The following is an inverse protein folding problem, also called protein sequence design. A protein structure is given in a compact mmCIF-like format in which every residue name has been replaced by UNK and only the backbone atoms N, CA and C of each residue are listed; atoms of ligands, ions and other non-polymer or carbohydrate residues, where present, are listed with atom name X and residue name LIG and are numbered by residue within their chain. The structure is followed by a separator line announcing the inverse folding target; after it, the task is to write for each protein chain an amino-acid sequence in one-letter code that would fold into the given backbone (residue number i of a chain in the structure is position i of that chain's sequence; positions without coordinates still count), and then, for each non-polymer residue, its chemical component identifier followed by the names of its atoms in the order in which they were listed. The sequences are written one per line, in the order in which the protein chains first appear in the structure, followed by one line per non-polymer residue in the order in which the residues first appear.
data_IF_035003402899
#
_entry.id   IF_035003402899
#
_cell.length_a   1.000
_cell.length_b   1.000
_cell.length_c   1.000
_cell.angle_alpha   90.00
_cell.angle_beta   90.00
_cell.angle_gamma   90.00
#
_symmetry.space_group_name_H-M   'P 1'
#
loop_
_entity.id
_entity.type
_entity.pdbx_description
1 polymer ?
#
# COMPACT_ATOMS: atom_id res chain seq x y z
N UNK A 1 -0.83 -7.07 9.05
CA UNK A 1 -2.22 -6.79 9.21
C UNK A 1 -2.20 -5.35 9.69
N UNK A 2 -2.80 -3.89 8.71
CA UNK A 2 -2.77 -2.45 9.20
C UNK A 2 -4.19 -2.24 10.27
N UNK A 3 -4.48 -1.62 11.01
CA UNK A 3 -5.75 -1.18 11.93
C UNK A 3 -4.94 0.04 12.81
N UNK A 4 -5.94 0.28 13.50
CA UNK A 4 -5.73 1.88 14.54
C UNK A 4 -4.53 1.74 14.98
N UNK A 5 -3.99 0.77 15.57
CA UNK A 5 -3.18 0.86 16.65
C UNK A 5 -1.72 0.58 15.43
N UNK A 6 -1.91 -0.13 14.92
CA UNK A 6 -0.50 -0.43 13.85
C UNK A 6 -0.71 0.09 12.12
N UNK A 7 -1.28 1.37 11.71
CA UNK A 7 -1.67 2.03 10.93
C UNK A 7 -0.66 1.75 9.80
N UNK A 8 0.84 1.63 10.49
CA UNK A 8 2.31 1.87 10.01
C UNK A 8 3.14 0.66 9.59
N UNK A 9 3.57 0.02 8.73
CA UNK A 9 4.28 -1.21 8.59
C UNK A 9 5.45 -1.18 7.83
N UNK A 10 6.21 -1.67 8.07
CA UNK A 10 7.96 -1.34 6.86
C UNK A 10 8.00 -2.82 6.92
N UNK A 11 8.50 -2.97 5.49
CA UNK A 11 8.19 -4.56 5.08
C UNK A 11 9.69 -4.25 3.52
N UNK A 12 10.48 -5.71 3.23
CA UNK A 12 11.29 -5.91 2.76
C UNK A 12 11.26 -6.51 1.63
N UNK A 13 10.65 -6.42 0.61
CA UNK A 13 10.57 -7.23 -0.66
C UNK A 13 11.66 -7.21 -1.81
N UNK A 14 11.88 -8.28 -2.75
CA UNK A 14 12.78 -8.68 -3.41
C UNK A 14 11.56 -7.85 -4.96
N UNK A 15 11.91 -7.41 -5.78
CA UNK A 15 11.57 -6.64 -6.72
C UNK A 15 11.26 -7.75 -7.58
N UNK A 16 10.42 -7.68 -8.53
CA UNK A 16 10.18 -8.70 -9.82
C UNK A 16 11.64 -7.98 -10.74
N UNK A 17 11.98 -8.91 -12.05
CA UNK A 17 13.07 -8.18 -13.06
C UNK A 17 12.76 -6.88 -13.83
N UNK A 18 13.89 -6.13 -13.92
CA UNK A 18 13.19 -4.72 -15.08
C UNK A 18 12.49 -5.63 -16.53
N UNK A 19 11.42 -4.67 -16.81
CA UNK A 19 10.57 -4.79 -17.95
C UNK A 19 9.52 -6.14 -17.81
N UNK A 20 9.44 -6.76 -16.59
CA UNK A 20 8.69 -7.59 -16.12
C UNK A 20 6.92 -7.09 -16.02
N UNK A 21 6.18 -7.35 -17.07
CA UNK A 21 4.28 -6.97 -17.06
C UNK A 21 3.90 -7.11 -15.30
N UNK A 22 3.41 -5.92 -15.16
CA UNK A 22 2.76 -5.94 -13.78
C UNK A 22 1.77 -7.34 -13.37
N UNK A 23 1.36 -7.28 -14.83
CA UNK A 23 -0.04 -8.26 -14.90
C UNK A 23 0.65 -9.57 -15.17
N UNK A 24 2.11 -9.91 -15.59
CA UNK A 24 2.82 -11.64 -14.90
C UNK A 24 3.03 -11.53 -13.70
N UNK A 25 3.73 -10.41 -13.01
CA UNK A 25 4.08 -10.70 -11.47
C UNK A 25 3.30 -11.57 -10.71
N UNK A 26 4.18 -12.79 -10.20
CA UNK A 26 2.81 -13.96 -9.38
C UNK A 26 1.73 -13.86 -10.31
N UNK A 27 1.85 -14.47 -11.43
CA UNK A 27 0.13 -14.76 -11.40
C UNK A 27 0.34 -16.43 -12.12
N UNK A 28 1.48 -17.40 -12.04
CA UNK A 28 1.26 -18.39 -11.67
C UNK A 28 0.12 -18.92 -11.50
N UNK A 29 -1.14 -19.76 -11.99
CA UNK A 29 -1.78 -20.68 -11.34
C UNK A 29 -1.55 -21.29 -10.38
N UNK A 30 -0.36 -22.23 -10.42
CA UNK A 30 0.18 -23.04 -9.24
C UNK A 30 0.37 -22.28 -8.32
N UNK A 31 0.88 -20.73 -8.08
CA UNK A 31 1.45 -20.16 -7.37
C UNK A 31 -0.05 -19.34 -6.25
N UNK A 32 -0.75 -19.43 -7.44
CA UNK A 32 -2.26 -18.95 -6.73
C UNK A 32 -3.12 -19.94 -6.11
N UNK A 33 -2.59 -21.32 -6.32
CA UNK A 33 -3.40 -22.61 -5.99
C UNK A 33 -2.31 -23.07 -4.33
N UNK A 34 -1.14 -22.58 -4.42
CA UNK A 34 -0.34 -23.06 -3.05
C UNK A 34 -1.02 -22.41 -1.92
N UNK A 35 -0.86 -23.25 -0.64
CA UNK A 35 -1.95 -22.48 0.50
C UNK A 35 -1.07 -21.26 1.12
N UNK A 36 0.52 -21.54 0.82
CA UNK A 36 1.27 -20.25 0.71
C UNK A 36 1.96 -19.65 -0.47
N UNK A 37 1.07 -18.71 -0.78
CA UNK A 37 1.59 -17.70 -1.92
C UNK A 37 3.00 -16.96 -1.64
N UNK A 38 3.71 -18.39 -2.44
CA UNK A 38 5.16 -17.92 -2.11
C UNK A 38 5.68 -17.25 -2.89
N UNK A 39 5.46 -16.25 -3.34
CA UNK A 39 5.94 -15.32 -4.83
C UNK A 39 6.90 -14.05 -4.02
N UNK A 40 8.08 -13.93 -3.83
CA UNK A 40 8.69 -12.96 -3.31
C UNK A 40 8.90 -11.55 -3.75
N UNK A 41 7.81 -10.94 -4.75
CA UNK A 41 7.55 -9.78 -5.58
C UNK A 41 6.27 -9.24 -5.34
N UNK A 42 5.60 -10.07 -3.75
CA UNK A 42 4.61 -9.35 -3.77
C UNK A 42 4.45 -9.41 -2.29
N UNK A 43 3.54 -8.60 -1.65
CA UNK A 43 3.08 -9.09 -0.49
C UNK A 43 1.65 -8.91 -0.15
N UNK A 44 0.86 -9.40 0.88
CA UNK A 44 -0.62 -9.57 1.03
C UNK A 44 -0.50 -8.94 2.17
N UNK A 45 -1.28 -7.89 2.12
CA UNK A 45 -1.87 -7.04 3.94
C UNK A 45 -3.21 -7.14 3.78
N UNK A 46 -3.39 -7.63 5.18
CA UNK A 46 -4.95 -7.18 5.85
C UNK A 46 -5.37 -5.78 6.05
N UNK A 47 -5.98 -5.17 5.73
CA UNK A 47 -6.33 -3.75 6.11
C UNK A 47 -8.05 -4.21 6.89
N UNK A 48 -7.13 -3.91 8.60
CA UNK A 48 -8.19 -4.15 9.37
C UNK A 48 -9.40 -2.56 9.40
N UNK A 49 -10.52 -2.25 8.76
CA UNK A 49 -11.31 -1.31 9.19
C UNK A 49 -12.34 -1.44 9.81
N UNK A 50 -12.81 -2.18 10.43
CA UNK A 50 -13.45 -2.70 11.29
C UNK A 50 -13.19 -2.08 12.59
N UNK A 51 -11.98 -2.28 12.96
CA UNK A 51 -11.48 -2.02 14.39
C UNK A 51 -11.85 -0.46 14.76
N UNK A 52 -12.02 -0.76 16.30
CA UNK A 52 -12.11 0.74 17.27
C UNK A 52 -12.53 1.79 16.11
N UNK A 53 -11.29 2.92 16.37
CA UNK A 53 -11.58 4.23 16.15
C UNK A 53 -11.51 4.73 14.80
N UNK A 54 -11.45 3.43 13.65
CA UNK A 54 -11.92 3.82 12.77
C UNK A 54 -13.29 3.68 11.86
N UNK A 55 -14.03 2.95 13.07
CA UNK A 55 -14.93 2.95 12.89
C UNK A 55 -16.26 3.97 12.46
N UNK A 56 -15.82 5.18 12.34
CA UNK A 56 -16.49 6.43 12.33
C UNK A 56 -16.02 7.12 10.94
N UNK A 57 -14.98 6.29 9.81
CA UNK A 57 -14.46 7.01 9.20
C UNK A 57 -15.09 5.83 8.06
N UNK A 58 -14.91 6.31 6.68
CA UNK A 58 -15.85 5.93 5.99
C UNK A 58 -14.84 5.53 4.10
N UNK A 59 -13.97 6.42 4.65
CA UNK A 59 -12.59 6.72 3.48
C UNK A 59 -11.66 6.50 4.08
N UNK A 60 -10.44 5.79 3.60
CA UNK A 60 -8.69 5.81 4.01
C UNK A 60 -7.84 5.97 2.78
N UNK A 61 -6.86 6.12 3.12
CA UNK A 61 -5.53 6.60 2.01
C UNK A 61 -4.65 5.49 2.32
N UNK A 62 -4.19 4.35 1.33
CA UNK A 62 -2.97 3.80 1.60
C UNK A 62 -1.82 4.14 0.86
N UNK A 63 -0.90 3.99 1.53
CA UNK A 63 0.30 4.99 0.85
C UNK A 63 1.47 4.45 1.20
N UNK A 64 2.46 4.22 -0.08
CA UNK A 64 3.48 3.60 -0.04
C UNK A 64 4.74 4.47 -0.23
N UNK A 65 6.02 4.30 0.94
CA UNK A 65 6.87 5.00 0.36
C UNK A 65 8.61 4.36 0.97
N UNK A 66 8.99 4.47 -0.15
CA UNK A 66 10.99 4.02 -0.62
C UNK A 66 11.84 4.62 -0.84
N UNK A 67 13.06 4.16 0.05
CA UNK A 67 14.24 5.04 -0.45
C UNK A 67 14.22 5.25 -2.02
N UNK A 68 14.62 6.45 -2.73
CA UNK A 68 14.92 6.92 -3.74
C UNK A 68 16.21 6.03 -4.05
N UNK A 69 16.91 5.94 -3.38
CA UNK A 69 18.42 4.77 -3.91
C UNK A 69 17.65 3.64 -4.07
N UNK A 70 16.65 3.11 -4.37
CA UNK A 70 16.23 1.67 -4.69
C UNK A 70 15.02 1.88 -5.96
N UNK A 71 15.54 2.33 -7.08
CA UNK A 71 14.45 1.98 -7.96
C UNK A 71 13.75 0.89 -8.19
N UNK A 72 12.01 1.19 -7.65
CA UNK A 72 11.52 0.46 -7.95
C UNK A 72 10.21 0.81 -8.17
N UNK A 73 9.08 0.51 -9.25
CA UNK A 73 7.69 0.56 -9.46
C UNK A 73 6.69 0.05 -8.75
N UNK A 74 5.84 0.49 -7.95
CA UNK A 74 4.66 -0.54 -6.95
C UNK A 74 3.81 -0.99 -7.40
N UNK A 75 2.86 -1.48 -7.74
CA UNK A 75 1.72 -1.72 -8.01
C UNK A 75 0.88 -1.99 -6.83
N UNK A 76 -0.26 -1.55 -6.63
CA UNK A 76 -1.67 -1.51 -5.25
C UNK A 76 -2.65 -2.43 -5.94
N UNK A 77 -3.30 -3.22 -5.37
CA UNK A 77 -4.37 -3.91 -5.70
C UNK A 77 -5.23 -3.61 -4.63
N UNK A 78 -6.10 -3.19 -4.18
CA UNK A 78 -7.07 -3.01 -3.58
C UNK A 78 -8.52 -4.44 -3.72
N UNK A 79 -8.45 -5.17 -2.60
CA UNK A 79 -9.54 -6.19 -3.15
C UNK A 79 -10.34 -6.24 -1.73
N UNK A 80 -11.78 -6.59 -1.85
CA UNK A 80 -12.48 -6.97 -0.79
C UNK A 80 -12.28 -8.34 -0.45
N UNK A 81 -12.87 -7.85 0.70
CA UNK A 81 -12.86 -9.98 1.38
C UNK A 81 -13.23 -11.07 0.69
N UNK A 82 -14.94 -10.88 -0.20
CA UNK A 82 -15.09 -12.06 -0.84
C UNK A 82 -14.32 -12.11 -2.19
N UNK A 83 -13.96 -11.26 -2.93
CA UNK A 83 -12.85 -11.46 -4.35
C UNK A 83 -11.85 -11.85 -3.50
N UNK A 84 -11.05 -11.89 -2.58
CA UNK A 84 -9.95 -12.23 -2.37
C UNK A 84 -9.75 -14.29 -1.42
N UNK A 85 -11.10 -14.04 -0.58
CA UNK A 85 -11.82 -15.63 -0.39
C UNK A 85 -12.12 -16.32 -1.28
N UNK A 86 -12.76 -15.81 -2.30
CA UNK A 86 -13.07 -16.51 -3.88
C UNK A 86 -12.37 -17.24 -4.75
N UNK A 87 -10.90 -16.07 -4.69
CA UNK A 87 -10.01 -16.24 -5.46
C UNK A 87 -8.94 -17.80 -4.67
N UNK A 88 -8.60 -17.30 -3.84
CA UNK A 88 -7.88 -18.75 -2.83
C UNK A 88 -8.46 -19.81 -2.60
N UNK A 89 -10.27 -19.96 -2.56
CA UNK A 89 -11.25 -21.08 -2.82
C UNK A 89 -11.44 -21.60 -3.95
N UNK A 90 -11.18 -20.87 -5.26
CA UNK A 90 -11.22 -21.45 -6.26
C UNK A 90 -13.02 -21.58 -6.68
N UNK A 91 -13.68 -20.93 -5.85
CA UNK A 91 -15.13 -20.68 -6.12
C UNK A 91 -15.84 -19.66 -5.55
N UNK A 92 -16.99 -19.07 -6.14
CA UNK A 92 -17.02 -17.79 -5.55
C UNK A 92 -17.79 -18.42 -3.88
N UNK A 93 -17.17 -17.25 -3.02
CA UNK A 93 -18.19 -17.59 -1.97
C UNK A 93 -18.60 -16.01 -1.47
N UNK A 94 -20.25 -16.76 -1.22
CA UNK A 94 -21.13 -15.50 -0.51
C UNK A 94 -20.66 -15.31 0.84
N UNK A 95 -20.13 -14.09 1.66
CA UNK A 95 -19.62 -14.06 2.39
C UNK A 95 -21.35 -14.08 3.58
N UNK A 96 -20.76 -14.59 4.83
CA UNK A 96 -21.92 -14.60 5.99
C UNK A 96 -22.21 -13.51 6.89
N UNK A 97 -21.07 -12.36 6.36
CA UNK A 97 -21.21 -11.42 7.74
C UNK A 97 -20.57 -9.75 6.45
N UNK A 98 -21.13 -9.14 6.64
CA UNK A 98 -21.00 -7.64 6.01
C UNK A 98 -19.53 -7.19 6.98
N UNK A 99 -18.02 -7.06 6.23
CA UNK A 99 -17.10 -6.10 6.75
C UNK A 99 -16.57 -5.74 5.91
N UNK A 100 -15.50 -4.85 6.68
CA UNK A 100 -15.52 -3.36 5.59
C UNK A 100 -13.93 -3.98 5.85
N UNK A 101 -13.24 -4.99 6.27
CA UNK A 101 -11.97 -5.77 5.88
C UNK A 101 -11.61 -5.64 4.41
N UNK A 102 -10.31 -5.05 3.85
CA UNK A 102 -9.68 -5.63 2.90
C UNK A 102 -8.45 -5.94 2.34
N UNK A 103 -7.62 -6.41 1.52
CA UNK A 103 -6.77 -6.94 0.86
C UNK A 103 -5.97 -6.18 0.18
N UNK A 104 -4.92 -5.35 0.84
CA UNK A 104 -3.77 -4.73 -0.32
C UNK A 104 -2.94 -5.73 -0.86
N UNK A 105 -2.96 -5.87 -2.21
CA UNK A 105 -2.05 -6.99 -2.92
C UNK A 105 -0.89 -5.66 -3.47
N UNK A 106 0.58 -5.58 -3.27
CA UNK A 106 1.37 -4.76 -3.41
C UNK A 106 2.24 -5.59 -4.28
N UNK A 107 2.73 -5.55 -5.36
CA UNK A 107 3.38 -5.72 -6.20
C UNK A 107 5.06 -4.71 -6.92
N UNK A 108 6.11 -5.31 -6.74
CA UNK A 108 7.15 -4.83 -6.92
C UNK A 108 7.83 -4.92 -7.97
N UNK A 109 8.35 -4.11 -9.04
CA UNK A 109 8.80 -4.07 -9.69
C UNK A 109 10.67 -3.16 -10.26
N UNK A 110 11.55 -3.85 -10.68
CA UNK A 110 12.76 -3.39 -10.26
C UNK A 110 12.74 -2.05 -11.99
N UNK A 111 13.17 -1.03 -11.46
CA UNK A 111 13.47 -0.28 -12.66
C UNK A 111 14.21 0.70 -12.87
N UNK A 112 15.30 -0.02 -11.61
CA UNK A 112 16.50 0.41 -12.11
C UNK A 112 17.47 -0.12 -13.11
N UNK A 113 18.56 1.29 -13.76
CA UNK A 113 18.94 0.69 -15.10
C UNK A 113 20.48 -0.01 -14.26
N UNK A 114 20.75 -1.03 -14.67
CA UNK A 114 22.05 -1.47 -14.44
C UNK A 114 23.13 -0.70 -15.41
N UNK A 115 24.59 -0.26 -14.50
CA UNK A 115 25.38 0.28 -14.60
C UNK A 115 26.54 -0.79 -15.69
N UNK A 116 26.83 -0.81 -16.63
CA UNK A 116 27.68 -1.88 -17.72
C UNK A 116 29.04 -1.98 -16.67
N UNK A 117 28.88 -1.64 -16.12
CA UNK A 117 30.53 -1.71 -15.24
C UNK A 117 30.41 -2.00 -14.17
N UNK A 118 29.04 -2.39 -13.27
CA UNK A 118 29.04 -2.74 -11.92
C UNK A 118 29.07 -4.47 -12.00
N UNK A 119 28.79 -4.77 -13.07
CA UNK A 119 28.99 -6.69 -12.49
C UNK A 119 28.24 -7.02 -11.67
N UNK A 120 27.48 -6.96 -11.01
CA UNK A 120 26.53 -7.12 -9.81
C UNK A 120 25.20 -7.59 -10.26
N UNK A 121 24.51 -8.29 -10.72
CA UNK A 121 23.35 -8.54 -11.05
C UNK A 121 22.84 -8.54 -9.66
N UNK A 122 22.73 -8.88 -8.96
CA UNK A 122 22.46 -9.04 -7.57
C UNK A 122 21.26 -7.94 -7.53
N UNK A 123 19.81 -8.87 -7.73
CA UNK A 123 18.34 -8.24 -6.78
C UNK A 123 17.90 -8.18 -5.12
N UNK A 124 18.58 -6.70 -5.25
CA UNK A 124 18.66 -6.49 -3.50
C UNK A 124 17.07 -6.60 -3.15
N UNK A 125 16.90 -6.56 -1.78
CA UNK A 125 15.54 -6.74 -1.54
C UNK A 125 15.53 -5.24 -0.92
N UNK A 126 14.31 -4.40 -1.39
CA UNK A 126 13.60 -3.19 -1.46
C UNK A 126 13.23 -2.86 0.30
N UNK A 127 13.64 -1.90 0.46
CA UNK A 127 12.69 -1.21 2.30
C UNK A 127 11.58 -0.47 1.54
N UNK A 128 10.11 -0.52 2.09
CA UNK A 128 9.63 0.25 2.08
C UNK A 128 8.53 0.51 3.46
N UNK A 129 7.94 1.39 3.18
CA UNK A 129 6.96 1.80 4.33
C UNK A 129 5.52 1.41 3.55
N UNK A 130 4.73 0.71 4.71
CA UNK A 130 3.19 1.01 4.31
C UNK A 130 2.30 1.79 5.43
N UNK A 131 1.62 3.25 4.75
CA UNK A 131 1.18 3.49 5.46
C UNK A 131 -0.62 3.19 5.76
N UNK A 132 -1.98 3.49 6.58
CA UNK A 132 -3.23 3.43 5.98
C UNK A 132 -3.39 4.43 6.99
N UNK A 133 -4.05 5.81 6.37
CA UNK A 133 -4.77 6.76 7.30
C UNK A 133 -6.17 7.04 6.31
N UNK A 134 -7.05 7.07 8.29
CA UNK A 134 -8.32 7.52 8.00
C UNK A 134 -7.82 8.87 7.15
N UNK A 135 -9.25 9.03 6.17
CA UNK A 135 -9.14 10.44 5.50
C UNK A 135 -10.81 10.81 6.37
N UNK A 136 -10.33 12.49 7.15
CA UNK A 136 -11.24 13.20 7.79
C UNK A 136 -12.23 14.30 6.77
N UNK A 137 -13.52 13.94 6.40
CA UNK A 137 -14.59 14.57 5.41
C UNK A 137 -14.74 13.43 4.49
N UNK A 138 -13.46 12.46 4.23
CA UNK A 138 -13.50 11.57 2.78
C UNK A 138 -12.27 12.48 2.17
N UNK A 139 -11.50 13.52 2.42
CA UNK A 139 -10.90 13.92 1.95
C UNK A 139 -9.13 14.29 2.01
N UNK A 140 -9.38 14.32 3.41
CA UNK A 140 -7.78 15.02 4.37
C UNK A 140 -7.41 13.82 5.19
N UNK A 141 -6.24 13.00 4.88
CA UNK A 141 -5.86 12.02 5.81
C UNK A 141 -5.04 12.87 7.12
N UNK A 142 -5.72 12.17 8.31
CA UNK A 142 -5.83 12.18 9.91
C UNK A 142 -4.19 12.64 10.23
N UNK A 143 -3.11 12.27 9.19
CA UNK A 143 -1.55 12.98 9.36
C UNK A 143 -1.06 14.30 9.01
N UNK A 144 -1.92 14.77 8.26
CA UNK A 144 -1.97 16.32 7.91
C UNK A 144 -3.06 17.56 8.97
N UNK A 145 -3.12 17.06 10.08
CA UNK A 145 -3.72 17.68 11.29
C UNK A 145 -3.30 18.88 11.43
N UNK A 146 -2.21 18.32 12.11
CA UNK A 146 -1.02 18.95 13.01
C UNK A 146 -0.49 19.62 12.01
N UNK A 147 -0.36 19.60 11.02
CA UNK A 147 0.51 20.42 9.62
C UNK A 147 -0.75 21.61 9.31
N UNK A 148 -2.36 21.59 9.45
CA UNK A 148 -3.27 22.44 8.86
C UNK A 148 -3.33 23.00 10.32
N UNK A 149 -3.12 22.79 11.59
CA UNK A 149 -3.39 23.90 12.57
C UNK A 149 -2.16 25.19 12.32
N UNK A 150 -0.88 24.67 11.91
CA UNK A 150 0.44 25.50 11.69
C UNK A 150 -0.09 26.29 10.59
N UNK A 151 -0.61 25.66 9.41
CA UNK A 151 -0.93 26.51 8.24
C UNK A 151 -2.21 27.61 8.21
N UNK A 152 -3.03 27.32 8.91
CA UNK A 152 -4.28 28.36 9.42
C UNK A 152 -3.61 29.68 9.70
N UNK A 153 -3.31 29.69 10.93
CA UNK A 153 -2.93 31.15 11.53
C UNK A 153 -2.03 31.82 10.28
N UNK A 154 -0.56 31.13 9.76
CA UNK A 154 0.11 31.36 9.23
C UNK A 154 -0.57 32.45 7.78
N UNK A 155 -1.44 31.48 6.88
CA UNK A 155 -2.63 32.10 6.13
C UNK A 155 -3.21 33.03 6.49
N UNK A 156 -4.08 33.49 7.85
CA UNK A 156 -4.74 34.62 8.30
C UNK A 156 -3.61 35.73 8.90
N UNK A 157 -2.46 35.51 8.67
CA UNK A 157 -1.31 36.37 8.79
C UNK A 157 -1.33 37.11 7.59
N UNK A 158 -1.03 36.49 6.92
CA UNK A 158 -0.49 36.77 5.73
C UNK A 158 -1.61 38.05 4.55
N UNK A 159 -2.28 37.03 4.89
CA UNK A 159 -3.78 37.97 4.03
C UNK A 159 -4.01 39.18 4.85
N UNK A 160 -3.56 39.26 6.42
CA UNK A 160 -3.90 40.40 7.03
C UNK A 160 -2.60 41.71 6.66
N UNK A 161 -1.56 40.80 6.67
CA UNK A 161 -0.28 41.95 6.26
C UNK A 161 -0.25 42.31 4.66
N UNK A 162 -0.70 41.62 4.00
CA UNK A 162 -0.25 41.68 2.54
C UNK A 162 -1.48 42.95 1.92
N UNK A 163 -0.78 44.17 1.50
CA UNK A 163 -1.65 45.13 1.27
C UNK A 163 -2.31 44.65 -0.24
N UNK A 164 -3.26 44.77 -0.53
CA UNK A 164 -4.17 44.65 -1.65
C UNK A 164 -3.38 45.57 -2.81
#
# INVERSE_FOLDING_TARGET
ILNPKANEKRFDVIPAPLGTPVIGVCSSTAGLLSKVPNCPHEIWIKLDLDEGDWKTYEKFSLRVSWPGSSPAKFHINILNSEATASRFAGKAITPQRRTRVKFARIRVVDIGVVSPMSGLTQTLSIPFIVTLDPLYFGVIPASLIPFLWVLLPVLLVSVLIVPF
#
